data_IF_696166685416
#
_entry.id   IF_696166685416
#
_cell.length_a   1.000
_cell.length_b   1.000
_cell.length_c   1.000
_cell.angle_alpha   90.00
_cell.angle_beta   90.00
_cell.angle_gamma   90.00
#
_symmetry.space_group_name_H-M   'P 1'
#
loop_
_entity.id
_entity.type
_entity.pdbx_description
1 polymer ?
#
# COMPACT_ATOMS: atom_id res chain seq x y z
N UNK A 1 5.44 6.93 6.02
CA UNK A 1 6.83 7.04 6.88
C UNK A 1 7.47 5.51 6.51
N UNK A 2 9.05 5.88 5.97
CA UNK A 2 9.54 5.17 5.26
C UNK A 2 8.79 5.17 3.90
N UNK A 3 10.21 4.10 3.06
CA UNK A 3 10.01 3.65 1.72
C UNK A 3 10.78 2.01 2.09
N UNK A 4 9.42 1.72 1.60
CA UNK A 4 9.93 0.18 1.42
C UNK A 4 10.46 -0.79 2.31
N UNK A 5 9.90 -0.82 3.42
CA UNK A 5 10.41 -0.64 4.78
C UNK A 5 10.55 -2.47 5.00
N UNK A 6 9.88 -3.11 4.01
CA UNK A 6 9.33 -4.24 4.05
C UNK A 6 10.60 -4.82 3.08
N UNK A 7 11.15 -4.27 2.74
CA UNK A 7 12.80 -4.97 1.94
C UNK A 7 14.11 -4.37 2.32
N UNK A 8 15.10 -4.67 2.16
CA UNK A 8 16.66 -4.10 2.69
C UNK A 8 16.89 -2.55 2.68
N UNK A 9 15.43 -1.92 2.75
CA UNK A 9 15.79 -0.69 2.96
C UNK A 9 15.33 -0.05 4.37
N UNK A 10 15.22 -1.39 5.04
CA UNK A 10 14.74 -0.64 6.39
C UNK A 10 15.74 -1.98 6.85
N UNK A 11 16.42 -1.94 7.70
CA UNK A 11 17.37 -2.97 8.53
C UNK A 11 16.83 -2.96 9.76
N UNK A 12 15.51 -3.52 10.09
CA UNK A 12 14.81 -3.79 11.64
C UNK A 12 13.47 -4.61 11.17
N UNK A 13 13.28 -5.02 12.39
CA UNK A 13 11.80 -6.06 12.31
C UNK A 13 10.68 -5.35 13.06
N UNK A 14 9.46 -5.83 12.36
CA UNK A 14 8.71 -5.47 12.20
C UNK A 14 7.75 -4.71 13.67
N UNK A 15 8.24 -4.99 14.75
CA UNK A 15 8.25 -4.55 15.96
C UNK A 15 8.85 -3.23 16.20
N UNK A 16 10.16 -3.03 15.56
CA UNK A 16 10.70 -1.87 15.60
C UNK A 16 10.43 -0.90 14.50
N UNK A 17 9.82 -1.35 13.25
CA UNK A 17 9.50 -0.39 12.94
C UNK A 17 7.53 0.23 13.02
N UNK A 18 7.26 -0.84 14.07
CA UNK A 18 6.24 -0.24 14.38
C UNK A 18 6.32 0.76 15.33
N UNK A 19 7.29 0.86 16.09
CA UNK A 19 7.92 2.07 17.18
C UNK A 19 7.89 3.40 16.21
N UNK A 20 8.77 2.94 15.47
CA UNK A 20 9.25 4.07 14.65
C UNK A 20 7.76 5.00 14.06
N UNK A 21 7.02 3.88 13.57
CA UNK A 21 5.82 4.71 12.93
C UNK A 21 5.01 5.36 14.04
N UNK A 22 4.77 4.67 15.04
CA UNK A 22 4.24 5.16 16.42
C UNK A 22 4.73 6.20 16.84
N UNK A 23 5.62 6.12 16.96
CA UNK A 23 6.63 8.02 17.44
C UNK A 23 6.32 9.40 16.25
N UNK A 24 6.42 8.36 15.21
CA UNK A 24 6.48 9.93 13.79
C UNK A 24 4.78 10.09 13.98
N UNK A 25 4.34 9.18 14.19
CA UNK A 25 2.83 9.30 14.00
C UNK A 25 2.50 10.50 14.70
N UNK A 26 2.88 10.31 16.11
CA UNK A 26 2.58 11.22 17.43
C UNK A 26 3.46 12.61 17.12
N UNK A 27 4.67 12.60 16.64
CA UNK A 27 5.63 13.36 16.74
C UNK A 27 4.76 14.67 15.51
N UNK A 28 4.19 14.30 13.96
CA UNK A 28 3.94 15.00 12.96
C UNK A 28 2.60 14.91 13.79
N UNK A 29 1.91 14.30 14.65
CA UNK A 29 -0.09 14.97 14.68
C UNK A 29 0.20 15.93 15.53
N UNK A 30 1.66 15.78 16.70
CA UNK A 30 1.29 17.10 17.52
C UNK A 30 1.97 18.49 16.82
N UNK A 31 3.12 18.63 16.14
CA UNK A 31 3.36 19.25 15.16
C UNK A 31 2.75 19.75 14.46
N UNK A 32 1.81 19.41 13.76
CA UNK A 32 0.89 20.03 12.53
C UNK A 32 -0.41 18.82 12.42
N UNK A 33 -1.65 18.96 13.54
CA UNK A 33 -2.48 18.17 13.13
C UNK A 33 -3.73 17.94 11.67
N UNK A 34 -3.09 19.05 11.05
CA UNK A 34 -3.44 18.67 9.18
C UNK A 34 -2.87 17.67 8.58
N UNK A 35 -1.51 17.19 8.96
CA UNK A 35 -0.49 16.24 8.39
C UNK A 35 -1.69 15.15 8.46
N UNK A 36 -0.75 14.55 7.24
CA UNK A 36 -1.58 13.37 6.90
C UNK A 36 -0.15 12.11 7.11
N UNK A 37 -0.21 10.95 8.14
CA UNK A 37 0.74 10.20 8.19
C UNK A 37 0.52 9.18 6.90
N UNK A 38 1.55 9.03 6.09
CA UNK A 38 1.25 7.59 5.00
C UNK A 38 1.61 6.46 6.42
N UNK A 39 1.34 5.35 6.16
CA UNK A 39 2.00 4.46 6.58
C UNK A 39 3.11 4.18 5.77
N UNK A 40 4.12 3.07 5.61
CA UNK A 40 5.53 2.49 4.61
C UNK A 40 4.90 1.98 3.70
N UNK A 41 5.45 2.53 2.57
CA UNK A 41 4.87 2.37 0.94
C UNK A 41 5.48 0.90 0.70
N UNK A 42 4.74 -0.59 1.44
CA UNK A 42 5.20 -1.68 0.85
C UNK A 42 5.61 -1.97 -0.94
N UNK A 43 6.92 -2.75 -1.21
CA UNK A 43 6.99 -3.18 -2.24
C UNK A 43 6.66 -4.64 -2.23
N UNK A 44 6.77 -5.49 -1.29
CA UNK A 44 5.85 -6.93 -1.00
C UNK A 44 4.62 -6.81 -1.40
N UNK A 45 4.35 -7.97 -1.74
CA UNK A 45 2.60 -8.48 -0.98
C UNK A 45 2.51 -8.51 0.33
N UNK A 46 1.22 -8.69 0.87
CA UNK A 46 0.42 -8.64 1.63
C UNK A 46 1.18 -9.79 2.40
N UNK A 47 1.72 -10.28 3.52
CA UNK A 47 2.47 -11.17 4.50
C UNK A 47 3.07 -11.29 5.50
N UNK A 48 3.44 -12.12 5.79
CA UNK A 48 4.28 -12.08 7.24
C UNK A 48 4.86 -10.95 8.11
N UNK A 49 5.67 -10.49 7.37
CA UNK A 49 6.52 -8.67 8.03
C UNK A 49 5.37 -7.89 8.18
N UNK A 50 4.49 -7.54 7.09
CA UNK A 50 3.19 -6.64 7.40
C UNK A 50 2.07 -6.76 8.61
N UNK A 51 2.14 -8.38 8.77
CA UNK A 51 0.70 -8.73 9.29
C UNK A 51 1.24 -8.60 11.10
N UNK A 52 2.89 -8.77 10.85
CA UNK A 52 3.44 -8.89 12.48
C UNK A 52 3.64 -7.36 12.81
N UNK A 53 3.56 -6.66 11.66
CA UNK A 53 3.63 -4.97 12.17
C UNK A 53 2.09 -4.41 12.39
N UNK A 54 1.04 -5.26 12.04
CA UNK A 54 -0.10 -4.61 11.93
C UNK A 54 -0.68 -5.02 14.02
N UNK A 55 0.03 -7.01 14.10
CA UNK A 55 -0.37 -7.35 15.33
C UNK A 55 0.52 -5.96 16.20
N UNK A 56 1.29 -5.27 16.56
CA UNK A 56 1.74 -4.47 17.30
C UNK A 56 0.95 -3.42 17.21
N UNK A 57 -0.46 -2.98 16.85
CA UNK A 57 -1.49 -1.89 16.64
C UNK A 57 -1.56 -1.08 16.39
N UNK A 58 -0.91 -0.56 15.04
CA UNK A 58 -0.30 0.53 14.19
C UNK A 58 -1.43 0.75 13.68
N UNK A 59 -2.95 0.09 13.32
CA UNK A 59 -3.81 0.72 12.94
C UNK A 59 -4.44 1.55 12.98
N UNK A 60 -4.25 2.50 14.19
CA UNK A 60 -4.27 3.83 14.80
C UNK A 60 -3.29 5.05 14.73
N UNK A 61 -2.08 4.58 13.95
CA UNK A 61 -0.62 5.40 13.80
C UNK A 61 -0.69 5.14 12.20
N UNK A 62 -1.61 5.62 11.45
CA UNK A 62 -1.57 6.05 10.37
C UNK A 62 -2.65 7.03 9.38
N UNK A 63 -2.66 7.47 8.56
CA UNK A 63 -4.20 8.15 8.16
C UNK A 63 -4.45 6.94 6.75
N UNK A 64 -3.39 6.94 6.33
CA UNK A 64 -3.54 6.39 4.74
C UNK A 64 -2.41 5.45 4.26
N UNK A 65 -2.91 3.92 4.18
CA UNK A 65 -2.12 3.17 4.00
C UNK A 65 -1.40 3.00 2.24
N UNK A 66 -0.53 2.80 2.28
CA UNK A 66 0.04 3.07 0.50
C UNK A 66 1.22 2.00 0.63
N UNK A 67 1.31 1.60 -1.19
CA UNK A 67 1.85 0.47 -1.38
C UNK A 67 2.33 0.65 -2.62
N UNK A 68 3.34 0.43 -3.19
CA UNK A 68 4.30 0.30 -4.60
C UNK A 68 4.12 -1.18 -5.40
N UNK A 69 4.03 -1.12 -6.73
CA UNK A 69 3.33 -1.86 -7.60
C UNK A 69 4.73 -1.99 -9.00
N UNK A 70 5.33 -3.16 -9.06
CA UNK A 70 6.10 -3.52 -10.41
C UNK A 70 5.74 -4.38 -10.56
N UNK A 71 5.05 -4.92 -11.86
CA UNK A 71 4.89 -6.09 -13.10
C UNK A 71 3.91 -5.77 -13.74
N UNK A 72 2.99 -6.86 -14.00
CA UNK A 72 2.30 -6.77 -14.85
C UNK A 72 0.77 -6.10 -14.41
N UNK A 73 0.76 -5.33 -15.77
CA UNK A 73 -0.11 -4.32 -15.51
C UNK A 73 -1.27 -4.64 -14.97
N UNK A 74 -2.02 -5.96 -15.21
CA UNK A 74 -3.60 -6.93 -14.87
C UNK A 74 -3.44 -7.49 -12.85
N UNK A 75 -1.67 -7.49 -12.71
CA UNK A 75 -1.34 -8.06 -11.77
C UNK A 75 -1.87 -7.18 -10.49
N UNK A 76 -1.83 -5.86 -10.48
CA UNK A 76 -1.70 -4.77 -9.61
C UNK A 76 -3.65 -5.39 -8.92
N UNK A 77 -4.30 -5.55 -9.79
CA UNK A 77 -5.52 -6.36 -8.81
C UNK A 77 -5.49 -7.15 -8.31
N UNK A 78 -4.59 -8.34 -8.14
CA UNK A 78 -4.12 -8.97 -6.88
C UNK A 78 -3.31 -8.44 -5.71
N UNK A 79 -2.68 -7.48 -6.14
CA UNK A 79 -2.13 -6.83 -5.09
C UNK A 79 -2.77 -5.83 -4.33
N UNK A 80 -3.85 -5.23 -4.63
CA UNK A 80 -4.81 -4.17 -4.16
C UNK A 80 -5.45 -5.04 -3.05
N UNK A 81 -6.04 -6.39 -3.60
CA UNK A 81 -7.27 -7.22 -3.01
C UNK A 81 -6.85 -7.71 -1.77
N UNK A 82 -4.91 -8.12 -1.86
CA UNK A 82 -5.00 -8.87 -0.79
C UNK A 82 -4.71 -8.04 -0.06
N UNK A 83 -3.72 -6.62 0.31
CA UNK A 83 -3.95 -5.53 0.74
C UNK A 83 -4.73 -4.95 1.50
N UNK A 84 -6.08 -5.05 0.76
CA UNK A 84 -7.68 -4.64 1.39
C UNK A 84 -7.97 -5.62 2.09
N UNK A 85 -7.65 -7.32 2.15
CA UNK A 85 -8.29 -7.75 2.97
C UNK A 85 -7.29 -8.14 4.05
N UNK A 86 -5.69 -7.80 4.07
CA UNK A 86 -5.05 -7.55 5.11
C UNK A 86 -5.61 -6.00 5.83
N UNK A 87 -5.76 -4.93 5.85
CA UNK A 87 -6.71 -4.49 6.47
C UNK A 87 -7.91 -4.59 7.27
N UNK A 88 -8.90 -5.03 6.25
CA UNK A 88 -10.14 -5.81 6.79
C UNK A 88 -9.83 -6.34 8.00
N UNK A 89 -8.65 -7.39 7.76
CA UNK A 89 -8.10 -8.93 9.00
C UNK A 89 -8.14 -8.17 9.98
N UNK A 90 -7.13 -6.58 10.56
CA UNK A 90 -6.89 -5.98 11.18
C UNK A 90 -8.01 -5.04 11.85
N UNK A 91 -9.30 -5.01 10.86
CA UNK A 91 -10.32 -3.93 11.17
C UNK A 91 -10.04 -2.40 10.67
N UNK A 92 -9.14 -2.48 10.22
CA UNK A 92 -8.12 -1.21 9.24
C UNK A 92 -9.07 -0.87 7.94
N UNK A 93 -9.94 0.57 8.00
CA UNK A 93 -10.59 0.67 6.46
C UNK A 93 -10.09 1.79 5.94
N UNK A 94 -8.76 2.46 6.20
CA UNK A 94 -8.12 3.44 5.84
C UNK A 94 -8.00 3.42 4.57
N UNK A 95 -7.93 4.90 3.68
CA UNK A 95 -8.04 5.30 2.26
C UNK A 95 -6.48 4.09 1.96
N UNK A 96 -6.55 4.18 0.57
CA UNK A 96 -5.00 3.38 -0.06
C UNK A 96 -4.59 4.13 -1.22
N UNK A 97 -3.28 4.65 -0.71
CA UNK A 97 -2.64 5.04 -2.12
C UNK A 97 -1.85 4.74 -2.88
N UNK A 98 -1.63 4.38 -3.98
CA UNK A 98 -0.46 3.31 -5.12
C UNK A 98 0.32 4.76 -5.42
N UNK A 99 1.47 4.35 -4.29
CA UNK A 99 2.58 5.87 -4.70
C UNK A 99 3.48 5.47 -5.29
N UNK A 100 3.26 4.44 -5.83
CA UNK A 100 4.89 4.04 -7.22
C UNK A 100 3.83 2.72 -7.81
N UNK A 101 4.38 2.89 -9.13
CA UNK A 101 3.91 1.69 -10.15
C UNK A 101 4.21 2.17 -11.58
N UNK A 102 5.29 1.36 -12.16
CA UNK A 102 5.69 1.69 -13.43
C UNK A 102 6.23 0.76 -14.37
N UNK A 103 6.67 1.35 -15.34
CA UNK A 103 7.17 0.35 -16.46
C UNK A 103 8.34 1.05 -17.34
N UNK A 104 9.61 0.05 -17.57
CA UNK A 104 10.79 1.12 -18.36
C UNK A 104 10.13 0.56 -19.53
N UNK A 105 10.69 1.56 -20.41
CA UNK A 105 10.80 1.36 -21.50
C UNK A 105 12.27 0.36 -22.35
N UNK A 106 12.43 -0.37 -22.67
CA UNK A 106 13.57 -1.57 -22.91
C UNK A 106 14.00 -1.28 -24.54
N UNK A 107 15.03 -1.02 -24.59
CA UNK A 107 15.92 -0.75 -26.05
C UNK A 107 15.11 -2.19 -26.83
N UNK A 108 14.86 -2.26 -27.89
CA UNK A 108 14.28 -3.44 -29.19
C UNK A 108 15.56 -3.76 -29.63
N UNK A 109 15.18 -5.06 -30.16
CA UNK A 109 16.55 -5.10 -31.71
C UNK A 109 16.59 -4.38 -32.59
N UNK A 110 15.55 -3.36 -32.66
CA UNK A 110 16.53 -2.21 -33.41
C UNK A 110 17.32 -1.52 -32.96
N UNK A 111 17.47 -1.66 -32.06
CA UNK A 111 18.41 -0.17 -31.40
C UNK A 111 17.24 1.18 -30.85
N UNK A 112 16.04 0.79 -31.27
CA UNK A 112 15.40 1.89 -30.63
C UNK A 112 14.26 1.59 -29.44
N UNK A 113 14.25 2.58 -28.86
CA UNK A 113 12.49 2.38 -27.31
C UNK A 113 11.54 2.44 -27.92
N UNK A 114 11.20 2.47 -29.24
CA UNK A 114 9.35 3.36 -30.14
C UNK A 114 8.76 2.25 -29.54
N UNK A 115 8.70 0.78 -29.63
CA UNK A 115 8.06 0.22 -29.52
C UNK A 115 7.64 -0.20 -28.01
N UNK A 116 8.87 0.07 -27.35
CA UNK A 116 8.62 -0.36 -25.72
C UNK A 116 7.97 1.22 -25.12
N UNK A 117 8.19 2.37 -25.48
CA UNK A 117 7.68 3.78 -24.91
C UNK A 117 6.28 3.45 -26.01
N UNK A 118 5.39 2.99 -26.49
CA UNK A 118 3.94 2.70 -27.20
C UNK A 118 3.63 1.76 -26.28
N UNK A 119 4.42 0.85 -25.38
CA UNK A 119 3.81 -0.01 -24.53
C UNK A 119 3.64 0.49 -23.04
N UNK A 120 4.62 1.41 -23.29
CA UNK A 120 5.04 2.45 -21.28
C UNK A 120 3.44 3.16 -21.21
N UNK A 121 3.32 4.03 -22.48
CA UNK A 121 1.61 4.73 -22.53
C UNK A 121 0.45 3.93 -22.44
N UNK A 122 0.64 2.83 -23.06
CA UNK A 122 -0.70 1.43 -22.65
C UNK A 122 -0.34 1.22 -21.13
N UNK A 123 0.45 1.09 -20.80
CA UNK A 123 0.65 0.29 -19.12
C UNK A 123 -0.22 1.37 -18.11
N UNK A 124 0.77 2.89 -18.66
CA UNK A 124 0.06 3.90 -17.56
C UNK A 124 -1.23 4.29 -17.93
N UNK A 125 -1.95 3.85 -18.83
CA UNK A 125 -3.32 4.46 -18.98
C UNK A 125 -4.19 3.02 -18.58
N UNK A 126 -3.50 1.91 -18.29
CA UNK A 126 -3.89 0.53 -17.97
C UNK A 126 -3.80 0.76 -16.24
N UNK A 127 -2.92 1.12 -16.02
CA UNK A 127 -2.80 0.85 -14.37
C UNK A 127 -3.20 1.89 -13.38
N UNK A 128 -3.82 4.06 -14.06
CA UNK A 128 -4.52 4.71 -13.44
C UNK A 128 -6.33 3.55 -13.61
N UNK A 129 -6.84 3.26 -14.91
CA UNK A 129 -7.92 2.78 -15.05
C UNK A 129 -8.09 1.44 -13.71
N UNK A 130 -6.91 0.46 -13.91
CA UNK A 130 -7.06 -0.39 -12.92
C UNK A 130 -7.30 0.34 -11.40
N UNK A 131 -5.97 0.90 -10.60
CA UNK A 131 -6.04 1.45 -9.89
C UNK A 131 -7.12 1.65 -9.07
N UNK A 132 -7.79 2.45 -10.41
CA UNK A 132 -9.61 4.06 -9.61
C UNK A 132 -10.47 2.66 -10.15
N UNK A 133 -10.56 1.73 -10.51
CA UNK A 133 -11.55 0.71 -10.52
C UNK A 133 -11.64 -0.12 -9.43
N UNK A 134 -10.02 -0.40 -8.77
CA UNK A 134 -10.06 -0.79 -7.34
C UNK A 134 -10.06 -0.19 -5.68
N UNK A 135 -10.47 1.23 -6.30
CA UNK A 135 -10.87 2.72 -5.32
C UNK A 135 -9.25 2.96 -4.51
N UNK A 136 -8.55 2.87 -5.16
CA UNK A 136 -7.03 3.76 -5.17
C UNK A 136 -7.27 5.42 -4.87
N UNK A 137 -7.22 5.89 -4.12
CA UNK A 137 -7.91 7.21 -4.12
C UNK A 137 -6.67 8.31 -4.86
N UNK A 138 -5.45 7.52 -4.54
CA UNK A 138 -4.71 8.28 -5.39
C UNK A 138 -3.43 7.50 -6.28
N UNK A 139 -3.48 7.72 -7.37
CA UNK A 139 -2.47 6.46 -7.79
C UNK A 139 -1.22 7.84 -8.43
N UNK A 140 0.13 7.25 -8.62
CA UNK A 140 1.37 7.92 -8.83
C UNK A 140 2.07 7.23 -10.22
N UNK A 141 2.42 7.93 -11.01
CA UNK A 141 3.09 6.45 -12.24
C UNK A 141 4.62 7.05 -11.87
N UNK A 142 5.87 5.98 -11.57
CA UNK A 142 6.56 6.09 -11.25
C UNK A 142 7.45 6.42 -13.15
N UNK A 143 8.25 7.28 -13.02
CA UNK A 143 8.36 8.64 -12.51
C UNK A 143 8.32 9.45 -13.97
N UNK A 144 8.58 10.95 -13.72
CA UNK A 144 8.36 11.79 -14.54
C UNK A 144 9.55 11.95 -15.39
N UNK A 145 11.26 12.19 -14.78
CA UNK A 145 12.42 12.39 -15.31
C UNK A 145 12.67 11.24 -15.81
N UNK A 146 13.70 11.29 -17.12
CA UNK A 146 14.35 10.69 -18.08
C UNK A 146 15.24 9.82 -16.99
N UNK A 147 15.59 8.57 -16.95
CA UNK A 147 16.59 7.83 -16.26
C UNK A 147 16.61 6.31 -17.16
N UNK A 148 18.03 6.53 -17.50
CA UNK A 148 18.55 5.13 -17.82
C UNK A 148 18.89 3.88 -16.89
N UNK A 149 18.46 3.23 -16.58
CA UNK A 149 18.99 2.33 -15.50
C UNK A 149 19.61 1.00 -15.90
N UNK A 150 20.74 0.37 -15.39
CA UNK A 150 21.24 -0.25 -16.05
C UNK A 150 21.61 -0.67 -17.40
N UNK A 151 21.88 0.79 -17.54
CA UNK A 151 21.84 0.79 -19.59
C UNK A 151 21.09 0.46 -20.90
N UNK A 152 19.67 -0.51 -19.50
CA UNK A 152 18.89 -0.57 -20.88
C UNK A 152 17.56 -0.34 -20.39
N UNK A 153 17.02 -0.09 -18.83
CA UNK A 153 15.72 -0.05 -18.98
C UNK A 153 15.78 1.84 -18.73
N UNK A 154 14.87 2.37 -19.46
CA UNK A 154 14.63 3.66 -20.23
C UNK A 154 13.42 3.84 -19.12
N UNK A 155 13.48 4.41 -17.48
CA UNK A 155 12.62 4.96 -17.21
C UNK A 155 12.26 6.58 -17.73
N UNK A 156 10.88 7.56 -16.90
CA UNK A 156 10.30 8.33 -17.64
C UNK A 156 9.27 8.48 -18.27
N UNK A 157 8.42 9.70 -17.66
CA UNK A 157 7.70 9.71 -19.02
C UNK A 157 8.10 11.42 -20.22
N UNK A 158 9.07 11.73 -19.79
CA UNK A 158 9.80 13.11 -20.35
C UNK A 158 11.20 12.55 -20.38
N UNK A 159 11.97 13.18 -21.80
CA UNK A 159 13.02 13.16 -22.13
C UNK A 159 13.85 14.14 -21.16
N UNK A 160 15.00 13.60 -21.20
CA UNK A 160 16.15 15.13 -20.29
C UNK A 160 16.28 16.31 -20.46
N UNK A 161 15.68 16.38 -22.10
CA UNK A 161 15.30 18.24 -21.84
C UNK A 161 14.06 18.44 -22.29
N UNK A 162 13.07 17.60 -21.02
CA UNK A 162 11.67 18.09 -21.17
C UNK A 162 10.61 17.40 -21.71
N UNK A 163 11.41 17.16 -23.55
CA UNK A 163 10.49 16.52 -24.23
C UNK A 163 9.60 15.28 -24.15
N UNK A 164 8.33 15.59 -24.10
CA UNK A 164 7.03 14.58 -23.84
C UNK A 164 7.58 13.10 -24.34
N UNK A 165 7.33 12.12 -23.84
CA UNK A 165 7.45 10.48 -24.25
C UNK A 165 5.69 10.27 -24.67
N UNK A 166 5.58 9.49 -25.66
CA UNK A 166 4.23 8.97 -25.83
C UNK A 166 3.56 8.66 -24.41
N UNK A 167 3.93 8.17 -23.16
CA UNK A 167 3.12 7.99 -21.85
C UNK A 167 2.66 9.76 -21.57
N UNK A 168 3.73 10.83 -21.62
CA UNK A 168 3.24 11.71 -20.85
C UNK A 168 1.86 12.73 -21.70
N UNK A 169 1.41 12.24 -23.04
CA UNK A 169 0.96 12.51 -23.88
C UNK A 169 -0.85 12.10 -23.20
N UNK A 170 -0.26 10.44 -23.41
CA UNK A 170 -1.56 9.29 -23.16
C UNK A 170 -1.74 10.01 -21.66
N UNK A 171 -0.55 10.05 -21.02
CA UNK A 171 -1.69 11.25 -19.07
C UNK A 171 -2.26 12.28 -19.27
N UNK A 172 -1.71 13.24 -20.22
CA UNK A 172 -2.36 14.28 -20.83
C UNK A 172 -4.03 13.93 -21.34
N UNK A 173 -3.98 13.32 -21.78
CA UNK A 173 -5.07 12.73 -22.74
C UNK A 173 -5.84 12.02 -21.89
N UNK A 174 -6.05 11.46 -20.78
CA UNK A 174 -6.17 10.54 -19.74
C UNK A 174 -6.90 11.47 -18.80
N UNK A 175 -6.09 12.27 -18.48
CA UNK A 175 -6.44 13.37 -17.53
C UNK A 175 -7.53 14.27 -18.13
N UNK A 176 -7.53 14.95 -19.56
CA UNK A 176 -8.69 15.91 -20.02
C UNK A 176 -9.62 14.72 -20.23
N UNK A 177 -9.59 13.47 -20.38
CA UNK A 177 -10.40 12.47 -21.18
C UNK A 177 -11.59 12.34 -19.76
N UNK A 178 -10.93 12.22 -18.44
CA UNK A 178 -11.46 12.01 -17.54
C UNK A 178 -11.93 12.99 -16.69
N UNK A 179 -11.18 13.57 -17.10
CA UNK A 179 -11.49 15.06 -15.67
C UNK A 179 -11.50 15.31 -14.39
N UNK A 180 -12.33 15.03 -13.83
CA UNK A 180 -12.75 14.93 -12.26
C UNK A 180 -14.14 13.16 -12.60
N UNK A 181 -14.62 12.53 -13.67
CA UNK A 181 -15.08 11.44 -13.64
C UNK A 181 -14.77 10.47 -12.58
N UNK A 182 -15.89 10.09 -11.88
CA UNK A 182 -15.46 9.10 -10.86
C UNK A 182 -15.25 7.16 -11.67
N UNK A 183 -15.22 6.45 -11.19
CA UNK A 183 -15.43 5.28 -11.52
C UNK A 183 -16.93 4.25 -11.23
N UNK A 184 -17.54 4.30 -12.44
CA UNK A 184 -18.78 4.01 -12.04
C UNK A 184 -18.94 2.34 -11.61
N UNK A 185 -18.04 1.49 -12.24
CA UNK A 185 -18.13 0.17 -12.68
C UNK A 185 -17.55 -0.44 -13.83
N UNK A 186 -17.60 -2.04 -13.90
CA UNK A 186 -17.16 -2.62 -15.21
C UNK A 186 -18.12 -2.89 -16.31
N UNK A 187 -17.92 -2.74 -17.20
CA UNK A 187 -19.08 -3.67 -18.56
C UNK A 187 -18.27 -4.44 -19.28
N UNK A 188 -18.81 -6.08 -19.36
CA UNK A 188 -18.68 -6.66 -19.46
C UNK A 188 -18.86 -6.78 -21.15
N UNK A 189 -17.98 -6.91 -21.99
CA UNK A 189 -18.02 -6.33 -23.29
C UNK A 189 -17.93 -7.79 -24.31
N UNK A 190 -18.60 -9.31 -23.77
CA UNK A 190 -18.65 -9.91 -24.13
C UNK A 190 -17.38 -10.58 -24.83
N UNK A 191 -16.21 -10.01 -25.20
CA UNK A 191 -14.97 -11.00 -24.97
C UNK A 191 -14.21 -11.03 -24.10
N UNK A 192 -13.42 -12.31 -24.19
CA UNK A 192 -12.57 -13.12 -23.13
C UNK A 192 -11.43 -12.01 -23.13
N UNK A 193 -10.51 -11.47 -22.22
CA UNK A 193 -9.65 -10.92 -21.90
C UNK A 193 -9.66 -9.36 -22.40
N UNK A 194 -10.91 -9.04 -22.35
CA UNK A 194 -11.24 -7.65 -22.55
C UNK A 194 -11.38 -6.53 -21.34
N UNK A 195 -11.69 -5.15 -21.52
CA UNK A 195 -11.48 -4.66 -20.42
C UNK A 195 -12.48 -3.27 -20.42
N UNK A 196 -13.39 -3.26 -20.21
CA UNK A 196 -14.32 -2.40 -20.35
C UNK A 196 -14.56 -1.16 -18.94
N UNK A 197 -13.78 0.05 -18.59
CA UNK A 197 -13.99 0.99 -17.52
C UNK A 197 -14.72 2.30 -17.62
N UNK A 198 -15.92 2.31 -16.72
CA UNK A 198 -16.70 3.02 -17.15
C UNK A 198 -16.53 4.25 -15.82
N UNK A 199 -16.75 5.40 -16.01
CA UNK A 199 -16.48 6.52 -15.40
C UNK A 199 -17.82 7.94 -15.76
N UNK A 200 -18.02 8.58 -15.20
CA UNK A 200 -18.94 9.64 -14.89
C UNK A 200 -18.43 11.07 -14.50
N UNK A 201 -18.17 12.33 -15.34
CA UNK A 201 -18.22 13.26 -14.34
C UNK A 201 -19.47 14.44 -14.03
N UNK A 202 -20.41 13.82 -13.85
CA UNK A 202 -21.48 14.66 -13.60
C UNK A 202 -22.29 14.77 -14.70
N UNK A 203 -21.92 14.66 -16.12
CA UNK A 203 -22.64 15.82 -16.82
C UNK A 203 -22.65 13.91 -18.92
N UNK A 204 -21.58 12.68 -18.18
CA UNK A 204 -21.16 12.19 -19.47
C UNK A 204 -20.37 11.49 -18.81
N UNK A 205 -20.67 9.95 -19.80
CA UNK A 205 -19.69 8.52 -19.17
C UNK A 205 -19.16 8.61 -20.04
N UNK A 206 -17.80 8.21 -19.45
CA UNK A 206 -17.18 7.64 -20.35
C UNK A 206 -16.42 6.32 -20.55
N UNK A 207 -16.11 5.60 -21.18
CA UNK A 207 -15.23 3.75 -21.27
C UNK A 207 -14.52 4.31 -21.37
N UNK A 208 -13.14 3.56 -20.83
CA UNK A 208 -12.06 3.28 -20.99
C UNK A 208 -11.80 1.60 -21.69
N UNK A 209 -11.42 1.41 -22.51
CA UNK A 209 -11.67 0.07 -23.01
C UNK A 209 -10.44 -0.77 -23.95
N UNK A 210 -10.05 -1.65 -23.40
CA UNK A 210 -8.91 -2.49 -24.54
C UNK A 210 -9.04 -4.18 -24.49
N UNK A 211 -8.30 -4.79 -25.04
CA UNK A 211 -8.41 -5.74 -25.50
C UNK A 211 -7.04 -6.28 -25.38
N UNK A 212 -6.78 -8.05 -24.80
CA UNK A 212 -5.47 -8.55 -24.77
C UNK A 212 -4.94 -9.01 -26.06
N UNK A 213 -6.19 -9.07 -26.99
CA UNK A 213 -5.97 -9.16 -28.51
C UNK A 213 -7.19 -8.64 -29.19
N UNK A 214 -6.43 -8.29 -30.54
CA UNK A 214 -7.15 -7.15 -31.21
C UNK A 214 -9.17 -8.32 -31.17
N UNK A 215 -9.82 -7.27 -31.41
CA UNK A 215 -11.67 -7.59 -31.71
C UNK A 215 -12.13 -6.63 -31.75
N UNK A 216 -13.47 -6.41 -32.60
CA UNK A 216 -14.63 -6.15 -32.62
C UNK A 216 -15.30 -5.74 -31.16
N UNK A 217 -16.07 -4.91 -30.47
CA UNK A 217 -17.19 -4.79 -29.84
C UNK A 217 -17.83 -4.00 -29.98
N UNK A 218 -19.18 -3.99 -30.15
CA UNK A 218 -20.45 -3.43 -30.39
C UNK A 218 -21.18 -3.09 -29.19
N UNK A 219 -21.28 -0.92 -29.20
CA UNK A 219 -21.90 -0.43 -28.03
C UNK A 219 -22.97 0.11 -28.93
N UNK A 220 -23.70 0.27 -28.16
CA UNK A 220 -25.27 0.97 -27.82
C UNK A 220 -24.67 2.43 -27.28
N UNK A 221 -25.17 3.49 -28.33
CA UNK A 221 -24.80 4.65 -28.61
C UNK A 221 -26.24 5.62 -28.72
N UNK A 222 -25.58 6.76 -28.02
CA UNK A 222 -26.77 8.23 -28.00
C UNK A 222 -25.72 9.00 -28.94
N UNK A 223 -26.83 10.25 -29.08
CA UNK A 223 -25.82 11.63 -29.95
C UNK A 223 -24.76 12.00 -28.99
N UNK A 224 -23.77 12.36 -30.20
CA UNK A 224 -22.72 12.38 -29.60
C UNK A 224 -21.48 11.79 -29.38
N UNK A 225 -21.86 10.47 -30.01
CA UNK A 225 -21.07 9.15 -29.90
C UNK A 225 -19.66 9.49 -30.59
N UNK A 226 -18.63 9.16 -29.60
CA UNK A 226 -17.20 9.00 -30.28
C UNK A 226 -16.44 8.40 -29.42
N UNK A 227 -15.56 7.64 -30.32
CA UNK A 227 -14.43 6.56 -30.16
C UNK A 227 -13.06 7.42 -30.38
N UNK A 228 -12.43 7.60 -29.32
CA UNK A 228 -10.56 8.02 -29.49
C UNK A 228 -9.68 6.89 -29.10
N UNK A 229 -8.84 7.17 -30.14
CA UNK A 229 -7.13 6.14 -29.46
C UNK A 229 -6.81 7.10 -28.14
N UNK A 230 -6.14 6.01 -27.82
CA UNK A 230 -4.87 6.38 -26.51
C UNK A 230 -4.59 8.15 -26.34
N UNK A 231 -4.51 9.10 -28.09
CA UNK A 231 -3.66 9.91 -28.49
C UNK A 231 -4.72 11.41 -28.62
N UNK A 232 -6.04 10.91 -28.49
CA UNK A 232 -7.07 11.79 -28.65
C UNK A 232 -7.43 11.55 -29.58
N UNK A 233 -7.07 11.43 -31.05
CA UNK A 233 -7.88 11.03 -32.09
C UNK A 233 -9.01 10.20 -32.01
N UNK A 234 -9.81 11.13 -32.93
CA UNK A 234 -11.45 9.98 -33.56
C UNK A 234 -10.84 8.89 -34.03
N UNK A 235 -11.02 7.74 -33.63
CA UNK A 235 -10.96 6.72 -35.03
C UNK A 235 -13.02 5.98 -34.87
N UNK A 236 -13.81 6.13 -33.86
CA UNK A 236 -15.23 6.42 -34.93
C UNK A 236 -15.91 7.33 -34.37
N UNK A 237 -16.86 7.92 -35.15
CA UNK A 237 -17.36 9.35 -34.62
C UNK A 237 -18.74 8.88 -35.79
N UNK A 238 -19.77 8.82 -34.20
CA UNK A 238 -21.20 8.90 -35.30
C UNK A 238 -21.90 7.34 -34.61
N UNK A 239 -23.19 7.26 -34.84
CA UNK A 239 -23.59 6.05 -35.11
C UNK A 239 -24.46 5.44 -36.17
N UNK A 240 -24.70 3.94 -36.56
CA UNK A 240 -25.57 3.60 -37.48
C UNK A 240 -26.61 2.97 -36.62
N UNK A 241 -27.92 3.41 -36.72
CA UNK A 241 -28.80 2.62 -36.06
C UNK A 241 -28.81 2.35 -34.86
N UNK A 242 -28.10 3.62 -33.83
CA UNK A 242 -27.58 3.80 -32.37
C UNK A 242 -26.95 2.37 -31.95
N UNK A 243 -26.07 2.18 -33.12
CA UNK A 243 -24.47 1.21 -32.46
C UNK A 243 -24.10 2.01 -33.13
N UNK A 244 -22.52 1.53 -32.42
CA UNK A 244 -21.15 1.58 -33.25
C UNK A 244 -20.46 0.44 -33.15
N UNK A 245 -19.60 -0.22 -34.10
CA UNK A 245 -18.30 -1.17 -33.93
C UNK A 245 -17.13 -0.14 -33.79
N UNK A 246 -16.55 -1.03 -32.59
CA UNK A 246 -15.19 -0.12 -32.14
C UNK A 246 -14.30 -1.37 -31.93
N UNK A 247 -13.01 -0.94 -32.74
CA UNK A 247 -11.83 -2.21 -32.53
C UNK A 247 -11.50 -1.71 -31.30
N UNK A 248 -11.07 -2.74 -30.42
CA UNK A 248 -9.54 -2.50 -29.10
C UNK A 248 -8.99 -3.69 -29.66
N UNK A 249 -7.83 -3.29 -29.28
CA UNK A 249 -6.27 -3.52 -29.38
C UNK A 249 -5.76 -3.97 -27.65
N UNK A 250 -4.19 -4.27 -27.61
CA UNK A 250 -3.87 -3.84 -26.33
C UNK A 250 -3.34 -2.16 -25.92
N UNK A 251 -3.81 -1.15 -27.10
CA UNK A 251 -4.00 0.17 -26.57
C UNK A 251 -5.16 0.66 -26.42
N UNK A 252 -5.34 1.17 -25.31
CA UNK A 252 -6.87 1.68 -24.72
C UNK A 252 -7.10 2.70 -25.52
N UNK A 253 -8.01 2.75 -25.69
CA UNK A 253 -9.34 3.89 -26.22
C UNK A 253 -10.36 4.63 -25.62
N UNK A 254 -11.18 5.14 -25.69
CA UNK A 254 -11.64 6.23 -25.03
C UNK A 254 -12.74 6.32 -25.91
N UNK A 255 -14.36 5.46 -25.35
CA UNK A 255 -15.31 5.74 -25.62
C UNK A 255 -16.61 6.55 -24.64
N UNK A 256 -16.94 7.32 -25.90
CA UNK A 256 -18.48 8.51 -24.72
C UNK A 256 -19.55 8.29 -26.09
N UNK A 257 -20.44 9.21 -25.44
CA UNK A 257 -21.60 9.07 -25.91
C UNK A 257 -22.33 7.36 -26.16
N UNK A 258 -22.40 6.93 -24.74
CA UNK A 258 -22.99 5.55 -24.74
C UNK A 258 -24.39 5.64 -24.70
N UNK A 259 -25.24 4.86 -24.53
CA UNK A 259 -26.86 4.81 -24.66
C UNK A 259 -26.67 4.68 -23.13
N UNK A 260 -27.82 4.98 -22.43
CA UNK A 260 -28.14 4.78 -20.70
C UNK A 260 -28.37 2.96 -20.49
N UNK A 261 -28.88 2.53 -21.78
CA UNK A 261 -29.46 1.09 -21.77
C UNK A 261 -27.96 0.53 -21.27
N UNK A 262 -26.91 0.61 -22.01
CA UNK A 262 -25.05 0.49 -22.62
C UNK A 262 -24.69 0.43 -20.89
N UNK A 263 -24.80 1.88 -20.50
CA UNK A 263 -24.37 2.35 -19.10
C UNK A 263 -24.74 1.32 -17.73
N UNK A 264 -26.10 1.13 -17.98
CA UNK A 264 -26.98 0.05 -16.86
C UNK A 264 -25.63 -0.91 -16.22
N UNK A 265 -25.19 -1.53 -17.87
CA UNK A 265 -24.85 -2.69 -17.63
C UNK A 265 -23.20 -2.99 -16.79
N UNK A 266 -22.74 -1.04 -16.36
CA UNK A 266 -22.07 -1.21 -15.27
C UNK A 266 -22.02 -2.03 -14.02
N UNK A 267 -21.03 -3.58 -13.67
CA UNK A 267 -21.63 -3.44 -12.22
C UNK A 267 -19.95 -3.62 -11.19
N UNK A 268 -20.11 -3.24 -10.52
CA UNK A 268 -18.99 -2.89 -9.78
C UNK A 268 -18.90 -3.81 -7.67
N UNK A 269 -18.16 -3.70 -7.09
CA UNK A 269 -18.32 -3.94 -5.87
C UNK A 269 -18.48 -2.42 -4.85
N UNK A 270 -18.78 -2.83 -3.72
CA UNK A 270 -19.22 -1.44 -3.14
C UNK A 270 -17.11 -0.42 -3.17
N UNK A 271 -17.63 0.68 -3.26
CA UNK A 271 -16.15 1.65 -3.26
C UNK A 271 -15.31 1.32 -1.75
N UNK A 272 -13.99 1.39 -2.11
CA UNK A 272 -13.32 1.31 -0.59
C UNK A 272 -13.14 2.92 -0.15
N UNK A 273 -12.97 3.11 0.85
CA UNK A 273 -12.94 4.26 1.72
C UNK A 273 -12.34 5.30 0.94
N UNK A 274 -12.79 6.59 0.58
CA UNK A 274 -11.73 7.99 -0.14
C UNK A 274 -11.29 8.52 1.59
N UNK A 275 -10.57 9.41 0.92
CA UNK A 275 -9.69 10.47 2.08
C UNK A 275 -11.12 11.70 1.95
N UNK A 276 -11.66 11.84 2.78
CA UNK A 276 -12.45 13.10 3.65
C UNK A 276 -11.80 13.96 3.29
N UNK A 277 -11.82 15.91 3.37
CA UNK A 277 -11.40 16.32 3.48
C UNK A 277 -11.80 17.30 5.02
N UNK A 278 -10.70 17.15 5.88
CA UNK A 278 -10.55 17.51 7.05
C UNK A 278 -9.76 16.93 8.25
N UNK A 279 -9.87 17.17 9.54
CA UNK A 279 -8.93 16.53 10.67
C UNK A 279 -10.03 15.49 10.89
N UNK A 280 -8.92 14.08 10.60
CA UNK A 280 -9.42 13.15 11.08
C UNK A 280 -9.51 12.97 12.63
N UNK A 281 -10.55 13.16 13.85
CA UNK A 281 -10.35 12.54 14.98
C UNK A 281 -9.15 12.34 15.75
N UNK A 282 -7.82 12.20 16.39
CA UNK A 282 -6.61 11.46 16.92
C UNK A 282 -7.24 10.85 18.05
N UNK A 283 -7.12 9.35 17.39
CA UNK A 283 -7.83 7.76 18.30
C UNK A 283 -6.61 7.69 18.91
N UNK A 284 -5.47 7.59 18.51
CA UNK A 284 -4.03 6.88 19.01
C UNK A 284 -3.89 7.08 20.62
N UNK A 285 -3.31 6.00 21.19
CA UNK A 285 -2.57 6.26 22.16
C UNK A 285 -1.63 6.74 22.45
N UNK A 286 -1.50 7.72 23.22
CA UNK A 286 -0.38 8.73 23.61
C UNK A 286 0.34 7.65 24.48
N UNK A 287 0.19 6.83 25.36
CA UNK A 287 1.53 5.88 26.16
C UNK A 287 0.75 4.86 24.95
N UNK A 288 2.30 4.28 24.58
CA UNK A 288 2.54 3.32 24.20
C UNK A 288 3.61 2.31 24.55
N UNK A 289 3.90 0.71 23.95
CA UNK A 289 5.18 0.45 24.16
C UNK A 289 6.30 0.09 22.95
N UNK A 290 7.31 -0.12 23.30
CA UNK A 290 8.13 -0.99 22.49
C UNK A 290 9.02 -2.21 22.89
N UNK A 291 8.51 -3.58 22.41
CA UNK A 291 9.79 -4.44 22.40
C UNK A 291 10.59 -4.52 21.66
N UNK A 292 12.10 -4.75 22.67
CA UNK A 292 13.29 -5.00 22.36
C UNK A 292 13.85 -5.83 22.53
N UNK A 293 14.56 -6.92 21.52
CA UNK A 293 15.12 -7.91 22.00
C UNK A 293 16.72 -7.55 22.31
N UNK A 294 17.58 -7.80 23.09
CA UNK A 294 18.71 -7.03 23.56
C UNK A 294 19.26 -8.19 23.25
N UNK A 295 20.51 -7.58 22.41
CA UNK A 295 21.42 -8.17 21.74
C UNK A 295 22.75 -8.70 21.93
N UNK A 296 22.97 -10.27 22.66
CA UNK A 296 24.21 -10.04 23.15
C UNK A 296 25.19 -10.20 22.99
N UNK A 297 25.66 -10.15 21.54
CA UNK A 297 26.73 -10.09 20.76
C UNK A 297 27.14 -8.71 19.99
N UNK A 298 26.24 -7.74 20.46
CA UNK A 298 26.74 -6.56 19.34
C UNK A 298 25.62 -6.24 18.70
N UNK A 299 25.84 -5.53 17.81
CA UNK A 299 25.05 -5.02 16.83
C UNK A 299 24.95 -6.10 15.65
N UNK A 300 23.65 -6.63 14.73
CA UNK A 300 23.95 -7.72 13.92
C UNK A 300 24.08 -6.81 12.66
N UNK A 301 24.80 -7.54 11.26
CA UNK A 301 24.68 -7.08 10.37
C UNK A 301 23.07 -6.74 9.46
N UNK A 302 23.20 -5.56 8.78
CA UNK A 302 22.09 -5.22 7.72
C UNK A 302 21.75 -6.65 7.20
N UNK A 303 22.50 -7.92 6.40
CA UNK A 303 22.25 -9.02 5.90
C UNK A 303 21.87 -10.24 6.80
N UNK A 304 22.44 -9.64 7.77
CA UNK A 304 21.65 -10.93 9.22
C UNK A 304 20.24 -10.34 9.51
N UNK A 305 20.44 -9.23 9.83
CA UNK A 305 18.76 -8.48 10.20
C UNK A 305 17.66 -8.46 9.09
N UNK A 306 18.04 -8.83 7.82
CA UNK A 306 17.07 -9.12 6.75
C UNK A 306 16.89 -11.04 6.54
N UNK A 307 17.87 -11.41 6.86
CA UNK A 307 17.83 -12.73 6.88
C UNK A 307 16.94 -13.69 7.89
N UNK A 308 16.76 -12.52 9.31
CA UNK A 308 16.11 -12.92 10.45
C UNK A 308 15.04 -12.06 11.27
N UNK A 309 14.26 -10.86 9.69
CA UNK A 309 14.07 -10.08 9.89
C UNK A 309 12.46 -10.35 10.59
N UNK A 310 11.69 -11.55 10.39
CA UNK A 310 10.38 -11.79 10.58
C UNK A 310 10.45 -11.63 12.59
N UNK A 311 11.92 -12.56 12.71
CA UNK A 311 12.04 -13.23 14.09
C UNK A 311 13.16 -13.27 14.61
N UNK A 312 13.28 -12.90 15.87
CA UNK A 312 14.40 -12.79 16.80
C UNK A 312 15.12 -14.26 16.71
N UNK A 313 16.39 -14.28 16.45
CA UNK A 313 17.12 -15.20 16.17
C UNK A 313 17.75 -16.06 17.75
N UNK A 314 17.37 -16.21 18.84
CA UNK A 314 17.71 -16.81 19.89
C UNK A 314 18.90 -17.60 19.99
N UNK A 315 20.17 -17.49 20.31
CA UNK A 315 21.20 -18.61 20.23
C UNK A 315 22.10 -19.01 21.14
N UNK A 316 21.54 -18.46 22.40
CA UNK A 316 21.66 -18.74 24.01
C UNK A 316 20.60 -19.73 24.23
N UNK A 317 20.55 -20.14 25.72
CA UNK A 317 19.57 -20.47 26.43
C UNK A 317 18.98 -19.04 27.05
N UNK A 318 19.26 -17.93 27.07
CA UNK A 318 18.48 -16.90 27.85
C UNK A 318 18.74 -15.73 26.90
N UNK A 319 17.68 -15.01 26.85
CA UNK A 319 17.49 -13.97 26.26
C UNK A 319 17.14 -12.70 27.31
N UNK A 320 17.51 -11.53 27.22
CA UNK A 320 16.99 -10.61 27.88
C UNK A 320 16.08 -9.87 26.47
N UNK A 321 15.00 -9.21 27.12
CA UNK A 321 14.32 -8.78 26.35
C UNK A 321 13.69 -7.66 27.16
N UNK A 322 13.52 -6.53 26.63
CA UNK A 322 12.85 -5.47 27.46
C UNK A 322 11.84 -4.29 26.78
N UNK A 323 10.87 -3.83 27.70
CA UNK A 323 9.39 -3.21 27.43
C UNK A 323 9.73 -2.00 27.29
N UNK A 324 9.99 -0.79 26.95
CA UNK A 324 10.07 0.74 26.79
C UNK A 324 8.45 1.16 26.66
N UNK A 325 8.33 2.11 27.74
CA UNK A 325 6.92 2.89 27.56
C UNK A 325 7.40 3.90 27.39
N UNK A 326 6.22 4.51 26.55
CA UNK A 326 6.78 6.21 26.14
C UNK A 326 5.44 6.92 26.76
N UNK A 327 5.30 7.57 27.50
CA UNK A 327 3.92 8.55 27.80
C UNK A 327 3.89 10.07 27.19
N UNK A 328 3.01 10.13 26.23
CA UNK A 328 3.35 11.58 25.45
C UNK A 328 2.06 12.42 25.76
N UNK A 329 0.96 11.96 27.37
CA UNK A 329 0.41 13.53 28.04
C UNK A 329 1.29 14.12 28.73
N UNK A 330 0.13 15.05 29.45
CA UNK A 330 0.66 16.23 30.20
C UNK A 330 0.26 15.05 32.07
N UNK A 331 0.45 14.10 32.23
CA UNK A 331 0.08 13.56 33.04
C UNK A 331 1.05 12.33 33.08
N UNK A 332 1.46 11.87 34.57
CA UNK A 332 2.52 11.13 35.26
C UNK A 332 1.21 9.44 35.02
N UNK A 333 1.72 8.54 34.59
CA UNK A 333 0.77 6.94 34.23
C UNK A 333 1.27 6.01 34.83
N UNK A 334 0.76 5.30 35.65
CA UNK A 334 1.46 3.75 36.20
C UNK A 334 1.11 3.09 34.92
N UNK A 335 1.81 2.44 34.57
CA UNK A 335 1.83 1.06 33.85
C UNK A 335 2.27 -0.50 34.27
N UNK A 336 0.88 -1.02 34.38
CA UNK A 336 0.59 -2.68 34.62
C UNK A 336 1.79 -3.31 32.77
N UNK A 337 2.79 -3.78 32.99
CA UNK A 337 3.48 -4.32 31.68
C UNK A 337 3.16 -6.19 32.09
N UNK A 338 3.00 -6.72 31.14
CA UNK A 338 3.10 -8.11 31.18
C UNK A 338 3.29 -9.26 30.00
N UNK A 339 4.70 -9.87 30.12
CA UNK A 339 4.98 -10.27 28.83
C UNK A 339 4.47 -11.42 29.01
N UNK A 340 3.68 -12.39 28.02
CA UNK A 340 3.62 -13.16 27.47
C UNK A 340 4.54 -13.91 26.31
N UNK A 341 4.86 -15.29 26.49
CA UNK A 341 6.07 -16.11 25.84
C UNK A 341 5.00 -17.12 25.25
N UNK A 342 5.77 -17.79 24.27
CA UNK A 342 5.23 -18.66 23.60
C UNK A 342 5.53 -20.38 24.23
N UNK A 343 5.36 -21.45 23.96
CA UNK A 343 5.17 -22.72 24.25
C UNK A 343 7.29 -23.16 24.31
N UNK A 344 7.33 -23.56 25.48
CA UNK A 344 9.01 -23.93 25.00
C UNK A 344 9.61 -22.77 25.86
N UNK A 345 9.06 -21.86 26.13
CA UNK A 345 10.43 -20.44 26.53
C UNK A 345 9.16 -19.70 28.44
N UNK A 346 9.84 -19.45 29.15
CA UNK A 346 9.48 -18.98 30.47
C UNK A 346 10.23 -17.78 30.73
N UNK A 347 9.75 -16.69 31.72
CA UNK A 347 9.85 -15.65 31.92
C UNK A 347 10.71 -15.76 33.64
N UNK A 348 12.44 -15.61 33.53
CA UNK A 348 12.56 -15.99 34.88
C UNK A 348 12.13 -14.62 35.96
N UNK A 349 11.76 -15.21 36.95
CA UNK A 349 11.21 -14.05 38.40
C UNK A 349 10.24 -13.69 38.02
N UNK A 350 9.64 -13.67 37.19
CA UNK A 350 7.86 -13.25 37.06
C UNK A 350 7.49 -12.59 35.83
N UNK A 351 6.54 -12.66 34.83
CA UNK A 351 6.17 -12.27 33.70
C UNK A 351 5.58 -10.74 34.13
N UNK A 352 5.43 -10.13 35.04
CA UNK A 352 4.94 -8.79 34.78
C UNK A 352 5.48 -7.91 36.56
N UNK A 353 5.37 -6.48 35.55
CA UNK A 353 6.00 -5.63 36.51
C UNK A 353 4.68 -4.52 36.47
N UNK A 354 5.34 -3.19 37.01
CA UNK A 354 4.65 -2.50 37.65
C UNK A 354 5.78 -1.18 37.47
N UNK A 355 5.23 -0.01 36.64
CA UNK A 355 6.09 1.45 36.41
C UNK A 355 5.62 2.61 36.74
N UNK A 356 5.98 3.40 37.05
CA UNK A 356 5.30 4.89 36.86
C UNK A 356 5.91 5.65 35.48
N UNK A 357 5.32 5.87 34.54
CA UNK A 357 5.92 6.67 33.85
C UNK A 357 5.41 8.30 33.81
N UNK A 358 6.53 9.42 33.77
CA UNK A 358 6.65 10.54 33.83
C UNK A 358 5.67 11.04 32.78
N UNK A 359 4.67 12.10 32.93
CA UNK A 359 4.43 13.29 31.85
C UNK A 359 5.37 13.28 31.08
N UNK A 360 5.01 13.23 29.49
CA UNK A 360 6.47 13.40 28.76
C UNK A 360 7.80 12.72 28.64
N UNK A 361 7.43 11.62 29.30
CA UNK A 361 8.66 10.85 29.96
C UNK A 361 8.85 9.90 28.86
N UNK A 362 10.01 8.36 29.35
CA UNK A 362 9.67 7.29 29.04
C UNK A 362 10.48 6.22 29.99
N UNK A 363 10.15 5.42 30.10
CA UNK A 363 10.34 4.13 31.23
C UNK A 363 11.12 2.86 30.79
N UNK A 364 12.07 1.59 30.82
CA UNK A 364 12.44 0.61 30.71
C UNK A 364 12.27 -0.67 31.55
N UNK A 365 11.95 -1.52 31.37
CA UNK A 365 12.01 -3.06 32.34
C UNK A 365 12.63 -3.63 30.94
N UNK A 366 12.97 -4.77 32.09
CA UNK A 366 13.73 -6.11 31.52
C UNK A 366 13.38 -7.21 32.03
N UNK A 367 12.54 -8.41 31.15
CA UNK A 367 12.36 -9.43 31.44
C UNK A 367 14.19 -10.49 31.17
N UNK A 368 14.39 -11.07 31.56
CA UNK A 368 14.72 -12.55 31.18
C UNK A 368 14.09 -13.86 31.12
N UNK A 369 13.91 -14.06 29.52
CA UNK A 369 13.20 -15.34 29.37
C UNK A 369 14.52 -16.08 28.87
N UNK A 370 14.10 -17.79 29.14
CA UNK A 370 15.00 -18.88 28.94
C UNK A 370 13.88 -20.00 28.10
N UNK A 371 14.89 -20.96 27.67
CA UNK A 371 14.53 -21.88 26.90
C UNK A 371 14.47 -22.78 27.71
N UNK A 372 13.08 -23.37 28.04
CA UNK A 372 12.66 -24.63 28.91
C UNK A 372 12.50 -26.07 28.19
N UNK A 373 12.46 -26.19 26.79
CA UNK A 373 12.33 -26.99 25.91
C UNK A 373 12.37 -27.42 24.49
N UNK A 374 12.66 -28.65 24.00
CA UNK A 374 12.84 -28.60 22.39
C UNK A 374 11.95 -27.77 21.55
N UNK A 375 10.78 -27.79 22.23
CA UNK A 375 10.20 -27.06 21.14
C UNK A 375 10.04 -25.61 20.82
N UNK A 376 10.84 -24.89 21.81
CA UNK A 376 11.19 -23.55 21.18
C UNK A 376 12.04 -23.03 19.53
N UNK A 377 12.19 -24.43 18.90
CA UNK A 377 12.72 -23.98 17.19
C UNK A 377 11.75 -23.55 16.90
N UNK A 378 10.49 -23.28 17.02
CA UNK A 378 9.90 -22.78 15.63
C UNK A 378 9.62 -21.41 16.66
N UNK A 379 9.11 -20.51 15.57
CA UNK A 379 8.55 -19.59 15.72
C UNK A 379 7.82 -19.26 16.70
N UNK A 380 8.13 -18.28 17.62
CA UNK A 380 6.82 -18.21 19.00
C UNK A 380 6.85 -16.77 19.02
N UNK A 381 5.33 -16.01 19.28
CA UNK A 381 5.05 -14.58 19.73
C UNK A 381 5.28 -14.74 20.64
N UNK A 382 5.92 -13.37 20.72
CA UNK A 382 6.35 -12.59 22.23
C UNK A 382 5.05 -11.23 22.21
N UNK A 383 4.50 -11.35 23.49
CA UNK A 383 3.73 -9.99 23.09
C UNK A 383 3.76 -9.38 25.04
N UNK A 384 4.12 -7.88 24.80
CA UNK A 384 4.33 -7.41 25.73
C UNK A 384 2.60 -6.72 25.84
N UNK A 385 1.60 -6.94 26.63
CA UNK A 385 0.63 -6.35 26.81
C UNK A 385 0.82 -5.57 28.02
N UNK A 386 0.19 -4.22 27.72
CA UNK A 386 0.23 -2.99 28.89
C UNK A 386 -1.01 -2.28 29.12
N UNK A 387 -1.20 -2.36 30.50
CA UNK A 387 -2.81 -1.03 30.87
C UNK A 387 -2.24 -0.29 32.12
N UNK A 388 -3.07 0.61 32.10
CA UNK A 388 -3.28 1.61 32.84
C UNK A 388 -4.73 1.78 33.41
N UNK A 389 -4.82 1.41 34.61
CA UNK A 389 -6.36 2.00 35.11
C UNK A 389 -6.61 3.18 34.77
N UNK A 390 -5.81 4.53 34.92
CA UNK A 390 -5.88 5.66 34.76
C UNK A 390 -5.56 6.68 34.03
N UNK A 391 -5.43 6.06 32.54
CA UNK A 391 -4.91 6.56 31.76
C UNK A 391 -6.23 6.64 30.55
N UNK A 392 -7.38 5.69 30.66
CA UNK A 392 -8.92 5.56 29.99
C UNK A 392 -8.96 5.40 28.60
N UNK A 393 -7.57 4.88 28.33
CA UNK A 393 -7.55 3.98 26.77
C UNK A 393 -6.63 3.32 26.56
N UNK A 394 -7.56 2.13 25.73
CA UNK A 394 -6.05 0.64 25.93
C UNK A 394 -4.53 1.39 25.15
N UNK A 395 -3.70 0.45 25.95
CA UNK A 395 -2.38 0.62 25.65
C UNK A 395 -2.03 -0.53 24.48
N UNK A 396 -1.61 -0.10 23.03
CA UNK A 396 -1.27 -0.97 22.12
C UNK A 396 -0.40 -1.94 22.70
N UNK A 397 -0.08 -3.15 22.53
CA UNK A 397 0.30 -4.24 22.58
C UNK A 397 1.87 -3.48 22.05
N UNK A 398 2.70 -4.71 22.25
CA UNK A 398 3.91 -5.12 21.30
C UNK A 398 4.13 -6.36 21.07
N UNK A 399 4.21 -6.45 20.18
CA UNK A 399 4.60 -7.85 19.39
C UNK A 399 5.86 -8.20 18.58
N UNK A 400 6.71 -8.99 19.30
CA UNK A 400 7.56 -9.54 18.44
C UNK A 400 8.02 -10.79 18.14
N UNK A 401 8.62 -11.47 17.26
CA UNK A 401 8.89 -12.98 17.31
C UNK A 401 10.12 -13.76 17.74
N UNK A 402 10.32 -14.95 18.71
CA UNK A 402 11.37 -15.30 18.59
C UNK A 402 11.42 -17.08 18.24
N UNK A 403 12.91 -17.54 17.82
CA UNK A 403 13.19 -18.85 17.56
C UNK A 403 14.14 -18.93 18.16
N UNK A 404 14.22 -19.94 18.24
CA UNK A 404 15.78 -21.00 18.57
C UNK A 404 16.55 -21.10 17.65
N UNK A 405 17.45 -20.81 17.42
CA UNK A 405 18.86 -21.66 16.72
C UNK A 405 19.22 -23.23 17.25
#
# INVERSE_FOLDING_TARGET
>A
MWNEPDIFFFAGRPEEYAAVLKAAYLGCTVGNPECEVLFGSLAMQAGTWVSRVFENGVADYFDLFNMHYYGDVDGVLERIRANKALLERFRCRKPIWLTEMGVPANMGPDGTFTESERQQAAYLVKSYAHALSQGIDRFFFFYMAEFLENAAALWGIVRSDLTPKPAYTALAVLTSVLGEARYVGRVDLGVPGSWGYLFHDGKRHVMVAWAGRTCTVEVETSEGFQATDIMGRPIVTGAKDGRARVELTQMPVYISGLAPRFVSRAKDEAPWPRRKPGSVPFTASRVWTALEFVEPRGKPSVDQVLAERDAFVCREQTVQMAVRMYNYTDKTVPVHVRLEVPDGWAVEGGDSAEVTVQAMGQERITFTVVRTGQAASKEGKVTAHASSPSYGKDIPPSVGYIRAE
#
